data_IF_127128880065
#
_entry.id   IF_127128880065
#
_cell.length_a   1.000
_cell.length_b   1.000
_cell.length_c   1.000
_cell.angle_alpha   90.00
_cell.angle_beta   90.00
_cell.angle_gamma   90.00
#
_symmetry.space_group_name_H-M   'P 1'
#
loop_
_entity.id
_entity.type
_entity.pdbx_description
1 polymer ?
#
# COMPACT_ATOMS: atom_id res chain seq x y z
N UNK A 1 -13.64 -14.09 9.88
CA UNK A 1 -13.87 -12.91 8.94
C UNK A 1 -12.33 -11.84 9.27
N UNK A 2 -11.91 -12.51 8.00
CA UNK A 2 -10.47 -11.86 7.89
C UNK A 2 -10.56 -10.61 7.89
N UNK A 3 -9.42 -9.71 8.71
CA UNK A 3 -10.35 -8.17 8.93
C UNK A 3 -9.18 -7.09 7.90
N UNK A 4 -9.31 -7.94 6.40
CA UNK A 4 -8.23 -7.02 5.80
C UNK A 4 -6.77 -7.37 6.13
N UNK A 5 -6.35 -8.12 6.95
CA UNK A 5 -5.23 -8.48 7.22
C UNK A 5 -4.26 -9.27 5.80
N UNK A 6 -2.78 -8.55 5.31
CA UNK A 6 -2.09 -9.88 4.57
C UNK A 6 -0.96 -10.35 5.27
N UNK A 7 -0.54 -11.60 4.88
CA UNK A 7 0.34 -12.57 5.76
C UNK A 7 1.36 -12.33 4.29
N UNK A 8 2.35 -12.44 4.25
CA UNK A 8 3.46 -12.44 3.59
C UNK A 8 4.02 -14.15 3.74
N UNK A 9 4.36 -14.57 2.80
CA UNK A 9 4.94 -16.39 2.96
C UNK A 9 6.29 -16.55 2.16
N UNK A 10 7.12 -16.97 2.85
CA UNK A 10 8.30 -17.66 1.84
C UNK A 10 7.17 -18.79 1.39
N UNK A 11 7.85 -18.71 -0.33
CA UNK A 11 7.25 -20.41 -1.03
C UNK A 11 8.16 -21.02 -0.86
N UNK A 12 9.14 -21.55 -0.57
CA UNK A 12 10.54 -22.79 -0.78
C UNK A 12 9.61 -23.43 0.37
N UNK A 13 10.01 -22.46 1.91
CA UNK A 13 9.83 -23.31 3.02
C UNK A 13 8.55 -23.04 3.41
N UNK A 14 7.86 -22.26 2.76
CA UNK A 14 5.88 -21.89 3.42
C UNK A 14 5.92 -21.48 4.76
N UNK A 15 6.80 -20.92 5.38
CA UNK A 15 6.95 -20.03 6.82
C UNK A 15 6.27 -19.14 6.24
N UNK A 16 5.88 -18.25 7.18
CA UNK A 16 4.81 -16.87 7.31
C UNK A 16 6.17 -15.88 8.03
N UNK A 17 6.38 -14.85 7.16
CA UNK A 17 7.28 -14.11 7.19
C UNK A 17 6.84 -12.84 7.58
N UNK A 18 6.05 -12.66 7.81
CA UNK A 18 5.35 -11.46 8.27
C UNK A 18 3.83 -11.17 8.29
N UNK A 19 2.89 -10.80 9.50
CA UNK A 19 1.77 -10.30 9.27
C UNK A 19 1.29 -9.22 9.27
N UNK A 20 1.17 -7.87 8.49
CA UNK A 20 0.50 -6.15 8.01
C UNK A 20 -0.83 -5.96 8.66
N UNK A 21 -1.19 -5.04 8.64
CA UNK A 21 -2.82 -4.46 8.96
C UNK A 21 -2.63 -3.57 8.68
N UNK A 22 -3.43 -3.11 7.47
CA UNK A 22 -4.16 -1.99 7.20
C UNK A 22 -4.67 -0.94 7.77
N UNK A 23 -5.22 -1.36 8.85
CA UNK A 23 -6.27 -0.79 9.67
C UNK A 23 -6.57 -1.76 10.67
N UNK A 24 -7.58 -1.34 11.80
CA UNK A 24 -8.56 -1.87 12.77
C UNK A 24 -9.65 -2.60 11.90
N UNK A 25 -10.59 -1.26 11.05
CA UNK A 25 -11.45 -1.96 10.05
C UNK A 25 -11.57 -2.49 9.10
N UNK A 26 -12.84 -3.42 9.21
CA UNK A 26 -12.47 -4.37 7.71
C UNK A 26 -12.53 -3.82 6.52
N UNK A 27 -11.86 -4.50 5.58
CA UNK A 27 -11.99 -3.66 3.56
C UNK A 27 -11.73 -4.78 3.10
N UNK A 28 -12.56 -4.32 1.84
CA UNK A 28 -12.21 -5.39 0.62
C UNK A 28 -10.54 -4.87 -0.01
N UNK A 29 -9.92 -5.62 0.06
CA UNK A 29 -8.73 -5.91 -0.41
C UNK A 29 -8.48 -5.20 -2.54
N UNK A 30 -8.52 -4.09 -2.80
CA UNK A 30 -8.23 -4.46 -4.55
C UNK A 30 -7.41 -4.56 -5.26
N UNK A 31 -6.01 -4.22 -4.61
CA UNK A 31 -4.68 -5.08 -5.52
C UNK A 31 -3.63 -4.84 -4.08
N UNK A 32 -3.02 -6.01 -4.56
CA UNK A 32 -1.61 -5.67 -3.53
C UNK A 32 -0.41 -5.92 -4.72
N UNK A 33 0.79 -5.65 -4.66
CA UNK A 33 1.98 -5.68 -5.47
C UNK A 33 3.02 -5.39 -4.59
N UNK A 34 4.60 -6.22 -4.97
CA UNK A 34 5.79 -5.88 -4.25
C UNK A 34 6.38 -4.89 -4.84
N UNK A 35 7.33 -4.07 -4.05
CA UNK A 35 8.40 -3.78 -4.69
C UNK A 35 9.44 -4.53 -5.41
N UNK A 36 9.80 -3.85 -7.04
CA UNK A 36 10.96 -4.92 -7.34
C UNK A 36 12.20 -6.10 -7.06
N UNK A 37 12.53 -4.97 -5.35
CA UNK A 37 13.46 -5.70 -4.76
C UNK A 37 12.84 -6.53 -3.43
N UNK A 38 11.32 -6.54 -3.46
CA UNK A 38 10.66 -6.96 -2.75
C UNK A 38 11.07 -6.37 -0.95
N UNK A 39 11.64 -5.33 -0.91
CA UNK A 39 11.40 -4.46 0.65
C UNK A 39 9.82 -4.09 0.81
N UNK A 40 9.45 -4.02 0.07
CA UNK A 40 8.13 -3.58 0.40
C UNK A 40 6.98 -3.81 -0.46
N UNK A 41 5.91 -3.60 0.41
CA UNK A 41 4.41 -4.13 -0.17
C UNK A 41 3.45 -3.27 -0.34
N UNK A 42 2.40 -2.89 -1.30
CA UNK A 42 1.33 -1.92 -1.53
C UNK A 42 0.31 -2.50 -1.20
N UNK A 43 -0.69 -2.02 -0.67
CA UNK A 43 -1.86 -2.44 -1.12
C UNK A 43 -3.10 -1.47 -1.16
N UNK A 44 -4.01 -1.64 -1.93
CA UNK A 44 -5.37 -0.78 -2.34
C UNK A 44 -6.59 -1.31 -1.61
N UNK A 45 -7.55 -0.16 -1.47
CA UNK A 45 -8.52 -1.03 -0.75
C UNK A 45 -10.07 -0.19 -0.90
N UNK A 46 -10.89 -1.01 -0.55
CA UNK A 46 -12.18 0.09 -0.80
C UNK A 46 -12.80 0.79 0.31
N UNK A 47 -11.16 1.55 1.49
CA UNK A 47 -11.36 2.88 2.20
C UNK A 47 -10.71 3.65 1.71
N UNK A 48 -10.18 3.43 -0.02
CA UNK A 48 -9.98 5.15 -0.49
C UNK A 48 -8.61 5.14 -0.37
N UNK A 49 -7.54 4.08 0.66
CA UNK A 49 -6.26 4.58 0.76
C UNK A 49 -5.73 3.09 0.06
N UNK A 50 -4.15 3.64 0.19
CA UNK A 50 -3.33 2.82 -0.70
C UNK A 50 -2.12 2.41 0.86
N UNK A 51 -1.79 1.32 1.31
CA UNK A 51 -0.66 1.59 2.27
C UNK A 51 0.61 0.89 1.52
N UNK A 52 1.28 1.28 2.47
CA UNK A 52 2.89 1.10 2.25
C UNK A 52 3.38 0.22 3.28
N UNK A 53 4.13 -0.99 3.03
CA UNK A 53 4.70 -1.84 4.08
C UNK A 53 5.88 -2.00 3.92
N UNK A 54 6.58 -2.10 4.40
CA UNK A 54 8.33 -2.64 4.85
C UNK A 54 8.60 -4.10 4.95
N UNK A 55 8.91 -5.26 4.20
CA UNK A 55 8.53 -6.50 4.36
C UNK A 55 9.89 -6.96 4.58
N UNK A 56 10.69 -6.57 4.12
CA UNK A 56 12.32 -6.63 4.72
C UNK A 56 13.38 -6.28 5.67
N UNK A 57 13.09 -4.85 6.01
CA UNK A 57 13.05 -4.14 7.29
C UNK A 57 12.12 -3.47 7.88
N UNK A 58 11.24 -4.34 8.23
CA UNK A 58 10.06 -4.36 9.22
C UNK A 58 10.15 -3.97 10.48
N UNK A 59 11.54 -2.86 10.76
CA UNK A 59 11.03 -1.72 11.78
C UNK A 59 10.68 -0.58 11.54
N UNK A 60 10.97 -0.34 9.75
CA UNK A 60 9.96 0.72 9.42
C UNK A 60 9.05 1.06 9.54
N UNK A 61 7.77 -0.11 9.39
CA UNK A 61 6.45 -0.42 10.04
C UNK A 61 6.31 0.31 11.19
N UNK A 62 5.06 0.81 11.43
CA UNK A 62 4.57 1.48 12.68
C UNK A 62 4.00 0.48 13.43
N UNK A 63 4.11 0.14 14.70
CA UNK A 63 3.90 -0.62 15.71
C UNK A 63 2.88 -0.11 16.61
N UNK A 64 1.89 -0.81 16.96
CA UNK A 64 1.10 -0.76 18.60
C UNK A 64 1.77 -1.06 19.55
N UNK A 65 2.76 -0.32 20.41
CA UNK A 65 3.46 -1.18 21.86
C UNK A 65 2.19 -1.38 22.69
N UNK A 66 1.69 -2.64 22.15
CA UNK A 66 0.83 -3.41 23.58
C UNK A 66 1.73 -3.71 24.92
N UNK A 67 1.76 -2.93 25.85
CA UNK A 67 2.59 -3.22 27.04
C UNK A 67 2.27 -4.84 28.17
N UNK A 68 2.45 -5.98 26.92
CA UNK A 68 2.32 -6.93 27.37
C UNK A 68 2.87 -7.71 28.71
N UNK A 69 2.77 -7.31 29.69
CA UNK A 69 3.36 -7.34 31.07
C UNK A 69 4.06 -9.44 31.03
N UNK A 70 5.21 -9.15 31.04
CA UNK A 70 5.76 -10.63 31.00
C UNK A 70 5.69 -10.93 29.68
N UNK A 71 7.12 -11.85 29.39
CA UNK A 71 7.36 -13.15 28.79
C UNK A 71 7.84 -12.62 27.30
N UNK A 72 8.92 -12.24 27.32
CA UNK A 72 10.09 -12.59 25.96
C UNK A 72 10.01 -13.83 25.10
N UNK A 73 9.15 -13.39 23.57
CA UNK A 73 8.70 -15.14 22.76
C UNK A 73 8.32 -13.54 21.74
N UNK A 74 9.72 -13.88 20.38
CA UNK A 74 9.53 -13.98 19.34
C UNK A 74 8.07 -13.67 18.72
N UNK A 75 7.86 -12.67 17.52
CA UNK A 75 6.65 -13.19 16.45
C UNK A 75 5.07 -13.16 16.88
N UNK A 76 4.76 -12.17 16.89
CA UNK A 76 3.51 -11.64 17.07
C UNK A 76 2.35 -10.76 16.78
N UNK A 77 3.68 -9.18 16.92
CA UNK A 77 2.80 -7.91 16.64
C UNK A 77 2.64 -7.83 15.64
N UNK A 78 1.22 -7.80 15.03
CA UNK A 78 1.11 -7.43 13.49
C UNK A 78 1.24 -5.56 13.36
N UNK A 79 1.67 -5.43 12.43
CA UNK A 79 2.63 -4.55 12.06
C UNK A 79 1.40 -3.76 10.99
N UNK A 80 1.75 -2.15 11.28
CA UNK A 80 0.91 -1.24 10.31
C UNK A 80 1.39 -0.62 9.38
N UNK A 81 0.98 0.10 8.39
CA UNK A 81 1.80 0.44 7.44
C UNK A 81 3.05 1.58 7.38
N UNK A 82 4.00 1.52 6.65
CA UNK A 82 5.09 2.56 6.98
C UNK A 82 4.41 4.24 6.65
N UNK A 83 3.78 3.94 5.50
CA UNK A 83 3.27 5.37 4.70
C UNK A 83 1.79 4.82 4.42
N UNK A 84 1.14 5.79 3.81
CA UNK A 84 -0.24 5.83 3.13
C UNK A 84 -0.37 6.81 2.37
N UNK A 85 -1.34 6.60 1.61
CA UNK A 85 -2.08 7.79 0.81
C UNK A 85 -3.59 7.93 0.62
N UNK A 86 -4.48 8.73 0.12
CA UNK A 86 -5.28 8.41 0.42
C UNK A 86 -6.02 8.66 -1.42
N UNK A 87 -6.34 7.81 -1.76
CA UNK A 87 -7.59 8.02 -3.50
C UNK A 87 -8.76 8.04 -2.83
N UNK A 88 -9.85 8.67 -4.45
CA UNK A 88 -11.25 8.89 -4.21
C UNK A 88 -12.09 7.67 -3.25
N UNK A 89 -12.56 7.93 -2.31
CA UNK A 89 -13.26 6.78 -1.66
C UNK A 89 -14.25 6.30 -2.40
N UNK A 90 -14.49 4.74 -2.32
CA UNK A 90 -15.72 3.67 -2.66
C UNK A 90 -15.11 4.02 -4.02
N UNK A 91 -14.20 4.30 -4.99
CA UNK A 91 -13.21 3.91 -6.37
C UNK A 91 -12.40 2.58 -6.00
N UNK A 92 -12.62 1.89 -7.15
CA UNK A 92 -11.24 0.78 -7.19
C UNK A 92 -10.47 1.48 -7.80
N UNK A 93 -9.45 0.84 -7.20
CA UNK A 93 -7.85 1.55 -7.60
C UNK A 93 -7.09 0.22 -7.70
N UNK A 94 -5.99 -0.02 -8.83
CA UNK A 94 -4.96 -0.46 -8.89
C UNK A 94 -4.11 -0.20 -8.35
N UNK A 95 -2.89 -0.44 -7.38
CA UNK A 95 -1.46 0.05 -6.76
C UNK A 95 0.07 -0.76 -7.26
N UNK A 96 1.23 -0.27 -7.75
CA UNK A 96 2.20 -0.58 -8.23
C UNK A 96 3.44 0.03 -7.85
N UNK A 97 4.35 0.00 -7.62
CA UNK A 97 5.52 0.53 -7.04
C UNK A 97 5.99 0.97 -8.31
N UNK A 98 6.19 2.54 -8.50
CA UNK A 98 7.15 2.85 -9.51
C UNK A 98 9.22 3.39 -9.42
N UNK A 99 9.28 4.35 -10.14
CA UNK A 99 10.87 4.48 -9.50
C UNK A 99 11.00 5.32 -8.33
N UNK A 100 12.11 5.38 -7.97
CA UNK A 100 12.54 6.52 -6.86
C UNK A 100 11.58 6.63 -5.52
N UNK A 101 11.04 5.34 -4.95
CA UNK A 101 10.80 5.25 -4.05
C UNK A 101 9.36 5.66 -3.82
N UNK A 102 8.21 5.33 -5.22
CA UNK A 102 7.33 5.65 -6.01
C UNK A 102 5.97 4.91 -5.41
N UNK A 103 4.93 5.21 -5.42
CA UNK A 103 3.43 4.31 -5.95
C UNK A 103 2.73 4.90 -6.43
N UNK A 104 2.36 4.42 -7.34
CA UNK A 104 1.52 4.67 -8.24
C UNK A 104 -0.18 3.90 -8.21
N UNK A 105 -0.75 4.94 -8.38
CA UNK A 105 -2.56 4.24 -7.92
C UNK A 105 -3.20 4.90 -9.14
N UNK A 106 -3.81 3.51 -10.29
CA UNK A 106 -4.69 3.92 -11.23
C UNK A 106 -5.96 3.29 -10.57
N UNK A 107 -6.96 4.73 -10.27
CA UNK A 107 -8.43 4.61 -10.08
C UNK A 107 -9.29 4.36 -11.57
N UNK A 108 -10.56 3.72 -11.17
CA UNK A 108 -11.50 3.26 -11.83
C UNK A 108 -12.40 4.50 -12.74
N UNK A 109 -12.09 6.02 -11.83
CA UNK A 109 -12.97 7.37 -11.77
C UNK A 109 -12.04 7.84 -12.72
N UNK A 110 -10.72 7.60 -13.74
CA UNK A 110 -9.77 8.13 -14.70
C UNK A 110 -9.13 8.61 -14.11
N UNK A 111 -8.55 8.76 -12.89
CA UNK A 111 -7.90 9.36 -12.27
C UNK A 111 -6.40 8.09 -12.12
N UNK A 112 -5.22 9.37 -11.52
CA UNK A 112 -3.63 8.67 -11.78
C UNK A 112 -3.28 9.42 -10.47
N UNK A 113 -2.81 8.87 -10.08
CA UNK A 113 -2.03 9.72 -8.57
C UNK A 113 -0.78 8.70 -8.47
N UNK A 114 0.02 9.52 -8.42
CA UNK A 114 1.55 9.30 -8.25
C UNK A 114 2.19 9.81 -6.38
N UNK A 115 2.56 9.06 -5.76
CA UNK A 115 3.45 9.45 -4.43
C UNK A 115 4.61 8.96 -4.12
N UNK A 116 5.40 9.71 -3.24
CA UNK A 116 6.58 9.64 -3.48
C UNK A 116 6.11 9.19 -2.21
N UNK A 117 7.84 8.48 -1.66
CA UNK A 117 7.82 7.52 0.05
C UNK A 117 8.85 8.07 0.42
N UNK A 118 9.53 7.86 2.14
CA UNK A 118 10.66 7.82 2.34
C UNK A 118 10.30 6.50 3.97
N UNK A 119 11.70 5.95 4.35
CA UNK A 119 11.40 5.04 5.00
C UNK A 119 11.47 5.74 6.52
N UNK A 120 11.55 6.94 6.60
CA UNK A 120 10.57 7.62 7.96
C UNK A 120 9.10 8.07 8.09
N UNK A 121 8.49 7.23 6.56
CA UNK A 121 6.75 7.51 6.56
C UNK A 121 6.55 8.70 5.95
N UNK A 122 7.22 9.56 5.63
CA UNK A 122 6.61 10.43 4.88
C UNK A 122 6.14 10.07 3.62
N UNK A 123 4.82 10.67 3.05
CA UNK A 123 4.05 10.29 1.79
C UNK A 123 3.55 11.33 0.98
N UNK A 124 4.27 12.01 -0.20
CA UNK A 124 4.02 13.41 -0.87
C UNK A 124 3.25 12.91 -2.24
N UNK A 125 2.29 13.22 -2.38
CA UNK A 125 1.94 13.31 -3.71
C UNK A 125 3.06 13.97 -4.74
N UNK A 126 3.34 13.47 -6.10
CA UNK A 126 3.91 14.08 -7.03
C UNK A 126 3.90 14.45 -8.53
N UNK A 127 2.64 13.65 -8.62
CA UNK A 127 1.78 13.62 -9.70
C UNK A 127 0.41 13.64 -9.55
N UNK A 128 -0.27 13.76 -10.16
CA UNK A 128 -1.95 13.47 -10.48
C UNK A 128 -2.57 14.38 -11.65
N UNK A 129 -3.06 13.00 -12.42
CA UNK A 129 -3.78 13.25 -13.72
C UNK A 129 -5.44 12.61 -13.65
N UNK A 130 -6.01 13.13 -14.73
CA UNK A 130 -7.43 12.71 -15.15
C UNK A 130 -7.37 12.56 -17.00
N UNK A 131 -6.99 10.49 -16.83
CA UNK A 131 -6.46 10.11 -18.01
C UNK A 131 -7.71 9.78 -19.20
N UNK A 132 -8.92 9.93 -18.48
CA UNK A 132 -10.26 9.96 -19.82
C UNK A 132 -10.40 11.11 -20.58
N UNK A 133 -9.57 12.43 -19.83
CA UNK A 133 -9.93 13.54 -20.76
C UNK A 133 -9.06 13.98 -21.65
N UNK A 134 -7.98 13.24 -21.73
CA UNK A 134 -6.88 13.14 -23.01
C UNK A 134 -6.89 12.99 -24.13
N UNK A 135 -8.15 12.58 -24.87
CA UNK A 135 -8.78 12.56 -26.27
C UNK A 135 -9.34 13.41 -27.03
N UNK A 136 -9.62 14.48 -26.31
CA UNK A 136 -10.92 15.42 -27.44
C UNK A 136 -10.04 16.60 -27.85
N UNK A 137 -8.49 16.35 -28.03
CA UNK A 137 -7.83 17.18 -28.96
C UNK A 137 -7.37 17.02 -30.20
N UNK A 138 -7.68 15.90 -30.65
CA UNK A 138 -7.43 15.67 -32.29
C UNK A 138 -8.30 15.95 -33.58
N UNK A 139 -9.58 16.98 -33.00
CA UNK A 139 -10.06 17.12 -34.12
C UNK A 139 -10.60 18.70 -34.84
N UNK A 140 -9.06 19.58 -34.83
CA UNK A 140 -8.96 20.70 -35.27
C UNK A 140 -7.89 21.30 -35.88
N UNK A 141 -7.68 20.64 -36.72
CA UNK A 141 -6.56 20.66 -37.93
C UNK A 141 -7.47 20.36 -39.15
N UNK A 142 -8.06 21.01 -39.66
CA UNK A 142 -8.99 20.83 -41.06
C UNK A 142 -8.32 22.21 -41.66
#
# INVERSE_FOLDING_TARGET
MDRGTQKVWDTTTKNQLVELRRGSDLATIYCINFSRDSDYLCCSSDKGTVHIFAIKNTNLNKRILIPSGGILGKYGDSQWALANFTVPPECACICAFGPNSSVIAICLDGTFHKYVFTSDGICNREAYDVYLDVCDDEDYLQ
#
